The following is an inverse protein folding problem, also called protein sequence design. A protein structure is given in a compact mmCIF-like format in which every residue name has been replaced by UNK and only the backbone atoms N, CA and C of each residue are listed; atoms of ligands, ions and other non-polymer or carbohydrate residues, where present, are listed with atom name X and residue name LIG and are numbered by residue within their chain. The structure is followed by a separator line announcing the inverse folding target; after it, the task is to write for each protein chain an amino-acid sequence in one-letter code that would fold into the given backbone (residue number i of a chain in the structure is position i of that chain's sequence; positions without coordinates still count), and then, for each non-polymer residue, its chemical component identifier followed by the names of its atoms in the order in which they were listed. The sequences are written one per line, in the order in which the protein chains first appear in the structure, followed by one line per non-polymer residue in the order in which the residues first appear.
data_IF_168534265603
#
_entry.id   IF_168534265603
#
_cell.length_a   1.000
_cell.length_b   1.000
_cell.length_c   1.000
_cell.angle_alpha   90.00
_cell.angle_beta   90.00
_cell.angle_gamma   90.00
#
_symmetry.space_group_name_H-M   'P 1'
#
loop_
_entity.id
_entity.type
_entity.pdbx_description
1 polymer ?
#
# COMPACT_ATOMS: atom_id res chain seq x y z
N UNK A 1 -5.45 2.02 18.65
CA UNK A 1 -6.69 1.95 18.60
C UNK A 1 -7.37 3.51 19.39
N UNK A 2 -6.92 3.53 20.76
CA UNK A 2 -7.53 4.66 21.67
C UNK A 2 -6.49 5.70 20.58
N UNK A 3 -5.68 5.71 20.66
CA UNK A 3 -5.24 7.14 19.98
C UNK A 3 -5.87 7.55 18.69
N UNK A 4 -5.56 6.23 18.03
CA UNK A 4 -6.67 6.47 16.72
C UNK A 4 -8.17 6.78 17.07
N UNK A 5 -9.08 6.72 17.78
CA UNK A 5 -9.99 7.15 18.11
C UNK A 5 -9.95 8.30 18.53
N UNK A 6 -9.60 8.95 19.17
CA UNK A 6 -9.37 10.46 19.87
C UNK A 6 -8.99 10.98 18.38
N UNK A 7 -8.14 10.81 17.46
CA UNK A 7 -7.79 11.51 16.31
C UNK A 7 -9.20 11.46 15.88
N UNK A 8 -9.87 10.51 15.30
CA UNK A 8 -10.23 10.48 14.40
C UNK A 8 -11.89 11.50 14.74
N UNK A 9 -11.97 11.14 15.76
CA UNK A 9 -13.12 11.94 16.93
C UNK A 9 -12.98 13.39 17.17
N UNK A 10 -11.55 13.92 17.29
CA UNK A 10 -11.05 14.95 17.05
C UNK A 10 -10.79 16.08 16.17
N UNK A 11 -11.40 15.28 15.10
CA UNK A 11 -10.89 16.21 13.91
C UNK A 11 -9.71 16.23 13.11
N UNK A 12 -10.00 15.70 11.64
CA UNK A 12 -8.84 15.66 10.90
C UNK A 12 -7.79 16.84 10.24
N UNK A 13 -8.12 17.78 10.74
CA UNK A 13 -7.03 19.27 10.31
C UNK A 13 -5.93 19.34 10.81
N UNK A 14 -6.12 18.62 12.41
CA UNK A 14 -4.52 18.92 13.16
C UNK A 14 -3.85 17.36 12.90
N UNK A 15 -4.28 16.39 12.95
CA UNK A 15 -3.33 15.48 12.17
C UNK A 15 -2.91 15.52 10.76
N UNK A 16 -4.02 15.75 9.74
CA UNK A 16 -3.30 16.18 8.74
C UNK A 16 -1.80 16.68 8.29
N UNK A 17 -1.57 17.90 9.15
CA UNK A 17 -0.61 18.83 8.78
C UNK A 17 0.35 17.32 9.94
N UNK A 18 0.21 17.22 10.80
CA UNK A 18 1.36 16.16 11.67
C UNK A 18 1.99 14.99 10.82
N UNK A 19 0.71 13.97 9.99
CA UNK A 19 1.13 13.36 9.12
C UNK A 19 2.08 13.65 7.84
N UNK A 20 1.54 15.17 7.73
CA UNK A 20 1.75 15.32 6.16
C UNK A 20 3.65 15.80 6.24
N UNK A 21 3.98 15.98 7.64
CA UNK A 21 5.40 16.48 7.75
C UNK A 21 6.11 15.02 8.25
N UNK A 22 5.49 14.09 9.11
CA UNK A 22 5.76 12.77 9.74
C UNK A 22 6.06 12.26 8.46
N UNK A 23 5.15 11.78 7.57
CA UNK A 23 5.40 10.61 6.71
C UNK A 23 6.36 10.85 6.27
N UNK A 24 6.66 11.73 4.87
CA UNK A 24 7.97 11.26 4.20
C UNK A 24 9.24 11.47 5.00
N UNK A 25 9.24 12.10 6.26
CA UNK A 25 10.46 12.33 7.01
C UNK A 25 10.78 10.30 7.26
N UNK A 26 9.82 9.86 7.62
CA UNK A 26 9.45 8.25 8.05
C UNK A 26 10.26 7.78 6.35
N UNK A 27 9.48 8.20 5.69
CA UNK A 27 9.41 7.54 4.12
C UNK A 27 11.47 7.78 3.72
N UNK A 28 11.84 8.84 3.85
CA UNK A 28 12.70 9.34 3.49
C UNK A 28 14.26 8.87 4.42
N UNK A 29 14.06 8.37 5.71
CA UNK A 29 14.81 7.53 6.59
C UNK A 29 14.90 6.07 5.87
N UNK A 30 13.40 5.74 5.97
CA UNK A 30 13.59 3.81 5.78
C UNK A 30 13.90 3.93 3.99
N UNK A 31 13.84 4.79 3.36
CA UNK A 31 14.42 4.71 2.15
C UNK A 31 15.91 4.66 2.36
N UNK A 32 16.48 5.66 2.66
CA UNK A 32 18.11 5.67 3.29
C UNK A 32 18.80 4.25 3.71
N UNK A 33 17.64 4.20 4.97
CA UNK A 33 18.87 2.57 5.44
C UNK A 33 18.23 1.92 4.75
N UNK A 34 17.01 1.57 3.62
CA UNK A 34 17.02 0.15 2.58
C UNK A 34 17.83 0.29 1.77
N UNK A 35 18.28 1.12 0.94
CA UNK A 35 19.26 1.32 0.28
C UNK A 35 20.27 1.15 0.62
N UNK A 36 21.22 1.67 1.61
CA UNK A 36 22.55 1.57 2.41
C UNK A 36 21.98 0.07 2.71
N UNK A 37 21.37 -0.71 3.04
CA UNK A 37 21.62 -2.02 3.53
C UNK A 37 21.48 -3.08 1.69
N UNK A 38 20.69 -3.03 0.98
CA UNK A 38 20.97 -3.38 -0.40
C UNK A 38 22.33 -2.89 -0.66
N UNK A 39 23.25 -1.69 -0.65
CA UNK A 39 24.54 -1.71 -1.07
C UNK A 39 25.71 -2.37 -0.03
N UNK A 40 25.49 -2.78 1.45
CA UNK A 40 26.26 -3.23 1.61
C UNK A 40 26.18 -4.69 1.62
N UNK A 41 25.14 -5.08 0.66
CA UNK A 41 25.47 -7.16 0.02
C UNK A 41 25.26 -6.84 -1.31
N UNK A 42 25.47 -5.87 -2.19
CA UNK A 42 25.69 -5.57 -3.57
C UNK A 42 26.09 -6.48 -4.84
N UNK A 43 26.93 -7.31 -3.84
CA UNK A 43 27.94 -8.27 -4.41
C UNK A 43 26.94 -9.33 -4.86
N UNK A 44 25.74 -9.57 -3.96
CA UNK A 44 24.80 -10.89 -3.88
C UNK A 44 23.65 -10.60 -4.18
N UNK A 45 23.35 -9.13 -4.83
CA UNK A 45 22.48 -8.64 -5.62
C UNK A 45 21.80 -9.62 -6.95
N UNK A 46 23.19 -9.91 -7.97
CA UNK A 46 23.01 -10.52 -9.22
C UNK A 46 22.26 -12.18 -8.54
N UNK A 47 22.60 -12.66 -7.20
CA UNK A 47 22.50 -14.33 -6.99
C UNK A 47 20.97 -13.97 -6.54
N UNK A 48 20.62 -12.84 -6.03
CA UNK A 48 19.14 -12.95 -5.37
C UNK A 48 18.25 -12.76 -6.70
N UNK A 49 18.76 -12.05 -7.08
CA UNK A 49 17.86 -11.36 -8.73
C UNK A 49 17.87 -12.86 -9.51
N UNK A 50 18.62 -14.18 -9.82
CA UNK A 50 18.62 -15.05 -10.25
C UNK A 50 17.84 -15.84 -9.43
N UNK A 51 17.85 -16.12 -8.33
CA UNK A 51 16.74 -17.10 -6.77
C UNK A 51 15.68 -16.61 -7.62
N UNK A 52 15.05 -15.41 -7.41
CA UNK A 52 13.87 -14.88 -8.04
C UNK A 52 13.52 -15.41 -9.29
N UNK A 53 14.06 -15.30 -10.77
CA UNK A 53 13.99 -15.55 -11.65
C UNK A 53 13.70 -17.09 -11.26
N UNK A 54 14.44 -17.97 -10.98
CA UNK A 54 14.61 -19.19 -10.94
C UNK A 54 13.79 -19.66 -10.40
N UNK A 55 12.97 -19.49 -9.47
CA UNK A 55 11.64 -19.49 -8.59
C UNK A 55 10.91 -19.46 -9.37
N UNK A 56 10.67 -18.32 -10.01
CA UNK A 56 9.40 -17.76 -10.65
C UNK A 56 9.33 -19.08 -11.86
N UNK A 57 10.26 -18.68 -12.44
CA UNK A 57 10.34 -19.82 -14.09
C UNK A 57 10.64 -21.11 -13.45
N UNK A 58 10.98 -21.93 -12.34
CA UNK A 58 11.83 -23.25 -12.35
C UNK A 58 10.49 -24.36 -12.95
N UNK A 59 11.36 -25.40 -13.56
CA UNK A 59 10.82 -26.63 -14.44
C UNK A 59 9.89 -27.70 -13.25
N UNK A 60 9.92 -27.67 -12.23
CA UNK A 60 9.24 -28.09 -10.77
C UNK A 60 7.82 -27.76 -11.40
N UNK A 61 7.70 -26.07 -11.53
CA UNK A 61 7.07 -25.62 -11.94
C UNK A 61 6.31 -26.27 -13.62
N UNK A 62 6.70 -26.90 -14.14
CA UNK A 62 6.70 -27.34 -15.71
C UNK A 62 5.93 -28.98 -15.96
N UNK A 63 5.94 -29.68 -14.76
CA UNK A 63 5.69 -30.83 -14.96
C UNK A 63 3.90 -31.00 -14.55
N UNK A 64 3.79 -30.00 -15.54
CA UNK A 64 1.98 -30.58 -15.56
C UNK A 64 0.86 -30.56 -14.64
N UNK A 65 -0.05 -29.49 -14.15
CA UNK A 65 -1.05 -29.47 -13.58
C UNK A 65 -0.40 -28.72 -11.77
N UNK A 66 0.83 -28.81 -11.32
CA UNK A 66 0.91 -28.14 -10.14
C UNK A 66 1.88 -26.55 -10.37
N UNK A 67 1.99 -26.55 -11.67
CA UNK A 67 2.52 -24.98 -12.44
C UNK A 67 1.62 -23.94 -12.41
N UNK A 68 0.61 -24.63 -13.38
CA UNK A 68 -0.54 -23.70 -13.12
C UNK A 68 -0.39 -23.41 -12.03
N UNK A 69 -1.24 -23.90 -11.00
CA UNK A 69 -1.36 -24.00 -9.62
C UNK A 69 -0.64 -22.81 -8.68
N UNK A 70 0.85 -23.11 -8.72
CA UNK A 70 1.92 -22.37 -8.71
C UNK A 70 1.95 -20.68 -9.22
N UNK A 71 2.10 -20.88 -10.21
CA UNK A 71 2.12 -19.48 -11.03
C UNK A 71 0.78 -18.64 -11.11
N UNK A 72 -0.15 -19.27 -10.88
CA UNK A 72 -1.41 -19.02 -10.37
C UNK A 72 -1.60 -18.23 -9.02
N UNK A 73 -0.56 -19.17 -7.94
CA UNK A 73 -0.62 -18.15 -6.74
C UNK A 73 0.22 -17.41 -6.29
N UNK A 74 1.21 -17.22 -7.58
CA UNK A 74 2.56 -15.74 -7.01
C UNK A 74 1.58 -14.58 -7.79
N UNK A 75 1.11 -15.14 -8.83
CA UNK A 75 0.46 -14.01 -9.54
C UNK A 75 -1.37 -13.03 -9.12
N UNK A 76 -1.31 -15.08 -8.63
CA UNK A 76 -2.97 -14.34 -7.45
C UNK A 76 -2.09 -13.15 -6.24
N UNK A 77 -1.42 -13.40 -5.57
CA UNK A 77 -1.02 -13.16 -4.85
C UNK A 77 0.06 -11.42 -5.25
N UNK A 78 0.66 -11.47 -6.10
CA UNK A 78 1.10 -10.33 -6.81
C UNK A 78 0.03 -9.28 -6.81
N UNK A 79 -0.87 -9.60 -7.55
CA UNK A 79 -1.81 -8.51 -7.81
C UNK A 79 -2.80 -8.23 -6.77
N UNK A 80 -2.93 -9.19 -6.47
CA UNK A 80 -4.23 -8.74 -4.99
C UNK A 80 -3.36 -7.87 -3.74
N UNK A 81 -2.23 -8.31 -3.27
CA UNK A 81 -1.38 -7.28 -2.68
C UNK A 81 -0.48 -6.24 -3.53
N UNK A 82 -0.18 -6.32 -4.45
CA UNK A 82 -0.42 -4.60 -5.64
C UNK A 82 -0.95 -4.10 -5.42
N UNK A 83 -2.33 -4.36 -5.90
CA UNK A 83 -3.49 -3.41 -5.61
C UNK A 83 -4.05 -3.12 -4.34
N UNK A 84 -3.69 -3.50 -3.51
CA UNK A 84 -3.90 -3.29 -1.96
C UNK A 84 -2.71 -2.09 -1.52
N UNK A 85 -1.91 -2.33 -2.34
CA UNK A 85 -0.30 -1.82 -1.51
C UNK A 85 -0.67 -0.20 -2.06
N UNK A 86 -0.98 -0.06 -3.32
CA UNK A 86 -1.13 1.49 -4.27
C UNK A 86 -2.36 1.87 -4.03
N UNK A 87 -3.38 1.40 -3.86
CA UNK A 87 -4.90 1.46 -3.97
C UNK A 87 -5.39 1.97 -5.06
N UNK A 88 -4.35 1.78 -6.32
CA UNK A 88 -4.68 2.40 -7.50
C UNK A 88 -6.09 1.05 -8.39
N UNK A 89 -6.51 1.30 -8.97
CA UNK A 89 -7.86 1.15 -9.09
C UNK A 89 -8.84 0.20 -8.16
N UNK A 90 -8.95 1.08 -6.73
CA UNK A 90 -10.03 0.29 -5.39
C UNK A 90 -10.73 1.67 -5.64
N UNK A 91 -10.50 2.87 -5.94
CA UNK A 91 -11.18 4.00 -6.22
C UNK A 91 -10.83 4.86 -5.03
N UNK A 92 -10.08 4.67 -4.13
CA UNK A 92 -10.03 5.32 -3.03
C UNK A 92 -9.19 6.30 -3.09
N UNK A 93 -7.71 6.46 -4.10
CA UNK A 93 -7.05 7.38 -4.10
C UNK A 93 -7.31 8.63 -4.83
N UNK A 94 -8.89 8.24 -5.88
CA UNK A 94 -9.58 9.84 -6.05
C UNK A 94 -9.88 10.78 -4.81
N UNK A 95 -10.32 9.68 -3.75
CA UNK A 95 -10.94 10.42 -2.37
C UNK A 95 -9.52 11.44 -2.11
N UNK A 96 -8.56 10.54 -1.94
CA UNK A 96 -7.63 11.93 -1.26
C UNK A 96 -7.13 12.98 -2.47
N UNK A 97 -6.98 12.65 -3.59
CA UNK A 97 -6.24 13.87 -4.86
C UNK A 97 -7.20 14.60 -4.63
N UNK A 98 -8.86 14.37 -4.92
CA UNK A 98 -10.19 15.22 -4.80
C UNK A 98 -9.74 16.83 -3.61
N UNK A 99 -9.18 16.44 -3.04
CA UNK A 99 -8.75 17.55 -1.92
C UNK A 99 -7.28 18.07 -2.53
N UNK A 100 -6.41 18.31 -3.39
CA UNK A 100 -5.77 19.23 -3.89
C UNK A 100 -5.94 20.50 -4.65
N UNK A 101 -4.81 21.76 -4.25
CA UNK A 101 -4.98 22.66 -5.12
C UNK A 101 -4.94 22.62 -6.23
N UNK A 102 -4.60 21.57 -7.29
CA UNK A 102 -4.16 21.24 -8.84
C UNK A 102 -5.63 21.62 -9.12
N UNK A 103 -5.82 22.88 -10.19
CA UNK A 103 -7.09 22.57 -10.87
C UNK A 103 -7.00 21.85 -12.37
N UNK A 104 -6.34 21.10 -12.63
CA UNK A 104 -6.12 20.71 -13.99
C UNK A 104 -5.74 18.80 -13.50
N UNK A 105 -6.96 18.80 -13.43
CA UNK A 105 -7.13 16.75 -13.30
C UNK A 105 -6.32 15.92 -13.46
N UNK A 106 -5.49 16.03 -15.08
CA UNK A 106 -4.56 15.47 -15.21
C UNK A 106 -3.13 15.50 -14.85
N UNK A 107 -3.22 16.42 -14.72
CA UNK A 107 -1.97 17.31 -13.79
C UNK A 107 -1.78 16.15 -12.66
N UNK A 108 -3.04 16.05 -11.36
CA UNK A 108 -2.98 15.16 -10.49
C UNK A 108 -2.87 13.85 -10.58
N UNK A 109 -3.56 13.19 -12.10
CA UNK A 109 -3.12 11.97 -12.44
C UNK A 109 -1.90 11.50 -12.30
N UNK A 110 -1.20 12.36 -12.99
CA UNK A 110 0.68 11.95 -12.92
C UNK A 110 1.19 12.04 -11.71
N UNK A 111 0.67 12.71 -10.60
CA UNK A 111 1.13 12.87 -8.91
C UNK A 111 0.66 11.53 -8.41
N UNK A 112 -0.55 10.84 -8.60
CA UNK A 112 -1.10 9.83 -8.54
C UNK A 112 -0.21 8.44 -9.37
N UNK A 113 0.62 8.30 -10.72
CA UNK A 113 1.28 7.55 -11.23
C UNK A 113 2.41 7.87 -10.56
N UNK A 114 3.27 9.05 -10.40
CA UNK A 114 4.57 8.68 -9.52
C UNK A 114 4.08 8.43 -7.89
N UNK A 115 3.32 8.46 -7.34
CA UNK A 115 2.95 7.39 -6.20
C UNK A 115 3.05 6.29 -6.16
N UNK A 116 2.45 5.95 -7.21
CA UNK A 116 2.07 4.13 -7.13
C UNK A 116 3.26 4.02 -7.33
N UNK A 117 4.15 4.40 -8.81
CA UNK A 117 5.69 4.17 -8.87
C UNK A 117 6.59 3.89 -7.99
N UNK A 118 6.76 5.24 -6.91
CA UNK A 118 7.58 4.87 -5.82
C UNK A 118 7.29 4.36 -4.82
N UNK A 119 5.86 4.08 -4.15
CA UNK A 119 5.24 2.96 -3.47
C UNK A 119 6.06 1.66 -3.33
N UNK A 120 5.10 1.23 -4.76
CA UNK A 120 5.43 -0.03 -5.27
C UNK A 120 6.31 -0.48 -5.81
N UNK A 121 7.01 0.28 -6.29
CA UNK A 121 8.35 -0.29 -7.78
C UNK A 121 9.31 0.46 -6.72
N UNK A 122 9.76 1.24 -5.67
CA UNK A 122 10.65 2.05 -5.61
C UNK A 122 10.65 1.00 -3.96
N UNK A 123 9.78 1.49 -2.97
CA UNK A 123 9.97 1.13 -1.42
C UNK A 123 9.54 -0.41 -1.25
N UNK A 124 8.42 -1.31 -2.20
CA UNK A 124 8.53 -2.28 -1.89
C UNK A 124 9.33 -3.16 -2.52
N UNK A 125 10.45 -2.83 -3.46
CA UNK A 125 11.46 -3.64 -4.26
C UNK A 125 12.19 -3.33 -3.19
N UNK A 126 12.78 -2.76 -2.76
CA UNK A 126 13.75 -2.31 -1.79
C UNK A 126 13.90 -3.22 -0.48
N UNK A 127 12.49 -3.19 0.23
CA UNK A 127 12.09 -3.94 1.34
C UNK A 127 11.86 -5.60 0.72
N UNK A 128 12.00 -6.01 -0.16
CA UNK A 128 11.98 -7.36 -1.03
C UNK A 128 13.28 -7.91 -0.57
N UNK A 129 14.40 -7.02 -1.54
CA UNK A 129 15.85 -6.91 -1.54
C UNK A 129 16.08 -7.33 -0.30
N UNK A 130 15.70 -6.16 0.70
CA UNK A 130 16.52 -6.44 2.52
C UNK A 130 15.80 -7.61 2.91
N UNK A 131 14.74 -7.89 2.46
CA UNK A 131 14.77 -9.44 3.49
C UNK A 131 15.38 -10.60 2.50
N UNK A 132 15.26 -10.33 1.27
CA UNK A 132 15.95 -11.76 0.48
C UNK A 132 17.40 -11.76 0.47
N UNK A 133 18.29 -10.49 1.27
CA UNK A 133 19.85 -10.26 1.38
C UNK A 133 19.97 -11.07 2.75
N UNK A 134 19.19 -10.66 3.36
CA UNK A 134 19.30 -10.72 5.15
C UNK A 134 18.89 -12.31 5.07
N UNK A 135 18.38 -13.29 4.72
CA UNK A 135 17.79 -14.38 4.98
C UNK A 135 18.16 -15.39 4.14
N UNK A 136 19.11 -14.82 3.10
CA UNK A 136 19.45 -16.34 2.33
C UNK A 136 18.80 -16.87 1.65
N UNK A 137 17.11 -16.39 1.46
CA UNK A 137 16.43 -17.56 1.38
C UNK A 137 15.48 -18.20 2.65
N UNK A 138 15.76 -17.66 3.51
CA UNK A 138 15.58 -18.78 4.61
C UNK A 138 14.75 -17.94 5.44
N UNK A 139 13.44 -17.91 5.58
CA UNK A 139 12.48 -17.67 6.58
C UNK A 139 12.16 -17.80 7.92
N UNK A 140 12.76 -17.67 8.67
CA UNK A 140 12.35 -17.60 10.11
C UNK A 140 10.77 -17.48 10.55
N UNK A 141 9.72 -16.34 10.02
CA UNK A 141 8.80 -16.64 9.58
C UNK A 141 7.83 -16.21 9.06
N UNK A 142 6.79 -16.56 9.32
CA UNK A 142 5.72 -16.67 8.14
C UNK A 142 4.70 -15.04 8.20
N UNK A 143 5.64 -13.88 9.85
CA UNK A 143 4.75 -13.10 10.49
C UNK A 143 5.53 -11.83 8.75
N UNK A 144 5.03 -11.25 8.18
CA UNK A 144 5.92 -10.32 7.44
C UNK A 144 6.29 -8.53 8.14
N UNK A 145 5.42 -8.60 9.41
CA UNK A 145 6.13 -7.21 10.17
C UNK A 145 7.43 -7.65 10.86
N UNK A 146 7.40 -9.03 11.72
CA UNK A 146 8.46 -9.48 11.99
C UNK A 146 9.59 -9.86 11.39
N UNK A 147 9.36 -10.47 10.22
CA UNK A 147 10.50 -10.82 8.99
C UNK A 147 11.06 -9.17 8.57
N UNK A 148 10.29 -8.02 8.45
CA UNK A 148 11.41 -6.83 8.00
C UNK A 148 11.59 -6.33 9.40
N UNK A 149 11.44 -6.39 10.52
CA UNK A 149 12.10 -5.91 11.47
C UNK A 149 13.26 -6.44 11.61
N UNK A 150 13.59 -7.53 11.63
CA UNK A 150 14.76 -9.05 11.87
C UNK A 150 15.26 -8.45 10.56
N UNK A 151 14.97 -8.70 9.64
CA UNK A 151 16.00 -8.37 8.45
C UNK A 151 16.92 -6.95 8.89
N UNK A 152 16.13 -5.55 9.18
CA UNK A 152 16.60 -4.53 9.79
C UNK A 152 17.69 -4.72 10.22
N UNK A 153 17.71 -5.29 11.56
CA UNK A 153 18.37 -5.58 12.56
C UNK A 153 19.83 -6.58 12.31
N UNK A 154 19.18 -7.40 10.97
CA UNK A 154 20.43 -8.07 10.71
C UNK A 154 21.50 -6.91 10.33
N UNK A 155 21.47 -6.09 9.66
CA UNK A 155 22.54 -4.68 9.16
C UNK A 155 22.45 -4.05 10.37
N UNK A 156 21.11 -3.70 11.36
CA UNK A 156 21.79 -2.15 12.28
C UNK A 156 21.95 -2.35 13.38
N UNK A 157 21.62 -4.06 13.31
CA UNK A 157 21.35 -4.22 15.20
C UNK A 157 20.47 -3.53 15.92
N UNK A 158 19.83 -4.14 17.26
CA UNK A 158 18.97 -3.87 17.47
C UNK A 158 18.09 -2.62 18.12
N UNK A 159 18.99 -1.64 17.63
CA UNK A 159 18.63 -0.40 17.14
C UNK A 159 17.51 0.14 16.43
N UNK A 160 17.82 -0.82 15.19
CA UNK A 160 17.00 -0.54 13.78
C UNK A 160 15.56 -1.33 14.23
N UNK A 161 15.48 -2.32 14.96
CA UNK A 161 14.38 -3.12 15.57
C UNK A 161 13.39 -1.76 16.11
N UNK A 162 13.56 -1.00 17.01
CA UNK A 162 12.60 0.15 17.17
C UNK A 162 12.64 1.20 16.52
N UNK A 163 13.58 1.42 15.36
CA UNK A 163 13.33 2.47 14.26
C UNK A 163 12.20 2.22 13.43
N UNK A 164 12.78 0.89 12.68
CA UNK A 164 11.68 -0.03 12.04
C UNK A 164 10.04 -0.44 12.26
N UNK A 165 10.14 -0.44 14.24
CA UNK A 165 8.98 -0.75 14.37
C UNK A 165 8.20 0.72 14.87
N UNK A 166 8.90 1.82 14.78
CA UNK A 166 8.35 2.73 15.21
C UNK A 166 7.99 2.98 13.56
N UNK A 167 8.44 3.56 12.50
CA UNK A 167 7.83 3.89 11.07
C UNK A 167 6.53 2.91 10.50
N UNK A 168 7.09 1.12 11.07
CA UNK A 168 5.51 0.66 10.77
C UNK A 168 4.53 0.73 11.42
N UNK A 169 4.87 1.48 12.48
CA UNK A 169 3.53 1.69 13.28
C UNK A 169 2.81 3.52 13.45
N UNK A 170 3.95 4.07 12.89
CA UNK A 170 3.38 5.32 11.89
C UNK A 170 2.50 5.46 10.67
N UNK A 171 3.25 4.77 9.85
CA UNK A 171 2.37 4.04 8.57
C UNK A 171 1.31 3.04 9.20
N UNK A 172 1.17 2.70 9.64
CA UNK A 172 0.02 1.94 9.94
C UNK A 172 -1.25 2.82 10.65
N UNK A 173 -0.89 3.53 11.87
CA UNK A 173 -1.74 4.53 11.81
C UNK A 173 -2.00 5.72 10.80
N UNK A 174 -1.22 5.97 10.06
CA UNK A 174 -1.68 7.26 8.97
C UNK A 174 -2.73 6.35 8.00
N UNK A 175 -2.34 5.01 7.48
CA UNK A 175 -3.75 4.14 7.08
C UNK A 175 -4.54 3.92 7.41
N UNK A 176 -4.94 3.77 9.03
CA UNK A 176 -5.99 3.76 10.00
C UNK A 176 -6.72 4.69 9.19
N UNK A 177 -6.70 5.97 9.70
CA UNK A 177 -6.74 7.43 10.00
C UNK A 177 -7.34 7.75 7.91
N UNK A 178 -6.74 7.36 7.25
CA UNK A 178 -7.16 8.02 5.93
C UNK A 178 -8.46 6.61 5.55
N UNK A 179 -8.23 5.37 5.81
CA UNK A 179 -9.59 4.37 5.49
C UNK A 179 -10.56 5.44 6.13
N UNK A 180 -10.50 5.78 7.74
CA UNK A 180 -11.67 6.09 8.54
C UNK A 180 -12.44 7.18 7.93
N UNK A 181 -11.39 8.31 7.03
CA UNK A 181 -12.04 9.33 5.86
C UNK A 181 -12.49 9.04 4.89
N UNK A 182 -12.26 8.13 4.11
CA UNK A 182 -12.53 7.59 2.51
C UNK A 182 -13.93 7.00 2.60
N UNK A 183 -14.30 6.25 4.05
CA UNK A 183 -15.15 5.60 4.38
C UNK A 183 -16.83 6.74 5.20
N UNK A 184 -15.95 7.82 5.64
CA UNK A 184 -16.65 9.25 6.34
C UNK A 184 -17.11 9.52 4.42
N UNK A 185 -16.03 9.82 3.89
CA UNK A 185 -16.69 10.47 2.70
C UNK A 185 -17.70 9.72 1.58
N UNK A 186 -17.53 8.74 1.54
CA UNK A 186 -18.72 7.80 0.84
C UNK A 186 -20.06 8.02 1.92
N UNK A 187 -19.75 7.85 2.95
CA UNK A 187 -21.02 7.86 3.48
C UNK A 187 -22.06 9.31 3.92
N UNK A 188 -21.02 9.97 3.59
CA UNK A 188 -21.46 11.46 3.40
C UNK A 188 -22.89 12.09 1.64
N UNK A 189 -22.47 10.75 1.06
CA UNK A 189 -22.96 10.91 -0.20
C UNK A 189 -24.07 10.53 -0.29
N UNK A 190 -24.53 9.17 0.88
CA UNK A 190 -25.40 8.68 0.57
C UNK A 190 -26.35 9.98 2.24
N UNK A 191 -25.75 10.50 3.10
CA UNK A 191 -26.48 11.07 4.05
C UNK A 191 -25.13 12.06 4.53
N UNK A 192 -26.12 13.51 5.27
CA UNK A 192 -25.76 14.64 5.19
C UNK A 192 -25.57 14.50 6.93
N UNK A 193 -26.51 13.30 7.47
CA UNK A 193 -26.67 13.31 9.11
C UNK A 193 -25.64 12.89 9.99
N UNK A 194 -25.15 14.26 10.67
CA UNK A 194 -23.96 13.85 11.66
C UNK A 194 -23.34 13.22 12.84
N UNK A 195 -25.35 12.75 13.00
CA UNK A 195 -25.57 11.65 13.61
C UNK A 195 -24.93 9.76 13.19
N UNK A 196 -25.29 9.78 11.76
CA UNK A 196 -24.86 8.81 10.94
C UNK A 196 -23.33 8.85 10.94
N UNK A 197 -22.49 9.73 10.76
CA UNK A 197 -21.24 10.07 10.65
C UNK A 197 -20.75 9.59 11.66
N UNK A 198 -21.12 9.91 12.84
CA UNK A 198 -20.54 9.42 14.68
C UNK A 198 -20.68 7.92 14.66
N UNK A 199 -21.41 7.19 14.77
CA UNK A 199 -22.10 5.98 14.49
C UNK A 199 -21.23 4.84 13.55
N UNK A 200 -21.25 5.43 12.46
CA UNK A 200 -20.17 5.31 11.41
C UNK A 200 -18.40 5.34 12.07
N UNK A 201 -18.09 6.30 12.54
CA UNK A 201 -16.53 6.01 13.14
C UNK A 201 -16.26 5.27 14.48
N UNK A 202 -17.67 5.47 15.19
CA UNK A 202 -17.79 4.71 16.23
C UNK A 202 -17.63 3.05 16.01
N UNK A 203 -18.35 2.67 15.13
CA UNK A 203 -18.00 0.93 14.36
C UNK A 203 -16.73 0.89 14.11
N UNK A 204 -16.30 1.92 13.04
CA UNK A 204 -15.06 1.67 12.40
C UNK A 204 -13.82 1.80 13.75
N UNK A 205 -13.90 2.26 14.50
CA UNK A 205 -12.69 2.25 15.76
C UNK A 205 -13.08 0.92 16.73
N UNK A 206 -14.50 0.41 16.63
CA UNK A 206 -14.85 -1.08 16.80
C UNK A 206 -14.06 -2.44 16.22
N UNK A 207 -14.52 -1.99 15.22
CA UNK A 207 -14.07 -3.17 14.15
C UNK A 207 -12.35 -3.07 14.02
N UNK A 208 -11.83 -1.54 14.23
CA UNK A 208 -10.18 -1.70 14.29
C UNK A 208 -9.77 -2.27 15.30
N UNK A 209 -10.63 -2.27 16.45
CA UNK A 209 -9.70 -3.20 18.05
C UNK A 209 -10.30 -4.49 17.54
N UNK A 210 -10.99 -5.16 16.96
CA UNK A 210 -11.52 -6.40 16.93
C UNK A 210 -10.73 -6.52 15.77
N UNK A 211 -10.32 -6.35 14.41
CA UNK A 211 -9.01 -6.81 14.20
C UNK A 211 -7.92 -6.94 14.22
N UNK A 212 -7.56 -6.22 15.15
CA UNK A 212 -6.58 -6.57 16.05
C UNK A 212 -6.10 -8.07 16.95
N UNK A 213 -7.25 -8.35 17.35
CA UNK A 213 -7.40 -9.83 18.27
C UNK A 213 -7.57 -10.93 16.92
N UNK A 214 -8.06 -10.51 15.78
CA UNK A 214 -8.44 -11.54 14.85
C UNK A 214 -7.05 -12.48 14.01
N UNK A 215 -7.15 -13.39 13.81
CA UNK A 215 -6.44 -13.90 13.41
C UNK A 215 -5.59 -13.24 11.51
N UNK A 216 -4.33 -12.92 11.69
CA UNK A 216 -3.29 -12.79 10.64
C UNK A 216 -4.04 -12.85 9.48
N UNK A 217 -4.45 -14.57 9.12
CA UNK A 217 -5.10 -14.77 8.10
C UNK A 217 -6.60 -14.85 7.76
N UNK A 218 -6.95 -14.31 8.80
CA UNK A 218 -8.60 -13.69 8.45
C UNK A 218 -8.85 -12.39 7.80
N UNK A 219 -8.07 -11.59 8.43
CA UNK A 219 -8.04 -10.26 8.46
C UNK A 219 -7.63 -10.09 6.63
N UNK A 220 -6.25 -11.10 6.61
CA UNK A 220 -6.16 -10.94 5.10
C UNK A 220 -6.87 -11.15 3.90
N UNK A 221 -7.74 -12.27 4.17
CA UNK A 221 -8.83 -13.01 3.45
C UNK A 221 -9.57 -12.06 3.11
N UNK A 222 -10.71 -11.05 4.78
CA UNK A 222 -11.49 -10.24 4.47
C UNK A 222 -11.14 -9.18 3.53
N UNK A 223 -9.97 -8.72 3.74
CA UNK A 223 -9.35 -7.28 3.12
C UNK A 223 -9.45 -8.14 1.53
N UNK A 224 -9.13 -9.11 1.04
CA UNK A 224 -8.56 -9.37 -0.26
C UNK A 224 -9.66 -9.49 -1.15
N UNK A 225 -10.96 -10.00 -0.22
CA UNK A 225 -12.14 -10.09 -1.32
C UNK A 225 -13.02 -8.49 -1.04
N UNK A 226 -12.99 -7.57 -0.41
CA UNK A 226 -12.99 -6.49 -0.33
C UNK A 226 -12.83 -5.02 -1.30
N UNK A 227 -11.42 -5.72 -1.31
CA UNK A 227 -10.39 -5.33 -2.54
C UNK A 227 -10.72 -5.18 -4.21
N UNK A 228 -11.10 -6.94 -3.65
CA UNK A 228 -11.49 -7.53 -5.14
C UNK A 228 -12.87 -6.46 -5.74
N UNK A 229 -14.16 -6.62 -4.83
CA UNK A 229 -15.17 -5.76 -4.88
C UNK A 229 -15.12 -4.92 -5.38
N UNK A 230 -14.30 -3.70 -4.68
CA UNK A 230 -13.65 -2.31 -4.67
C UNK A 230 -13.13 -2.11 -6.29
N UNK A 231 -12.30 -2.63 -6.62
CA UNK A 231 -11.40 -2.53 -7.80
C UNK A 231 -12.42 -3.42 -9.19
N UNK A 232 -13.15 -4.22 -9.13
CA UNK A 232 -14.60 -4.60 -10.16
C UNK A 232 -15.18 -3.42 -10.34
N UNK A 233 -16.20 -2.57 -9.07
CA UNK A 233 -16.54 -1.40 -9.29
C UNK A 233 -15.90 -0.31 -9.71
N UNK A 234 -14.81 0.19 -9.27
CA UNK A 234 -14.04 0.86 -9.68
C UNK A 234 -13.87 1.01 -11.08
N UNK A 235 -13.08 -0.24 -11.67
CA UNK A 235 -12.61 -0.56 -13.13
C UNK A 235 -14.15 -0.47 -14.25
N UNK A 236 -15.15 -0.58 -13.57
CA UNK A 236 -16.84 -0.46 -14.34
C UNK A 236 -16.35 0.99 -14.90
N UNK A 237 -16.60 2.20 -13.46
CA UNK A 237 -16.74 3.78 -13.58
C UNK A 237 -15.29 4.17 -14.43
N UNK A 238 -13.73 3.26 -13.88
CA UNK A 238 -12.57 4.15 -15.15
C UNK A 238 -12.87 3.70 -16.49
N UNK A 239 -13.68 2.49 -17.01
CA UNK A 239 -14.38 2.30 -18.30
C UNK A 239 -14.76 3.27 -18.85
N UNK A 240 -16.17 3.22 -17.99
CA UNK A 240 -17.13 4.33 -18.29
C UNK A 240 -16.77 5.62 -18.33
N UNK A 241 -15.90 6.53 -18.08
CA UNK A 241 -15.32 7.77 -18.28
C UNK A 241 -14.14 7.92 -18.89
N UNK A 242 -13.63 6.27 -19.57
CA UNK A 242 -12.27 6.68 -20.66
C UNK A 242 -12.20 7.73 -21.12
N UNK A 243 -13.45 8.33 -22.08
CA UNK A 243 -13.59 9.74 -23.35
C UNK A 243 -13.11 10.88 -22.11
N UNK A 244 -13.80 11.12 -20.89
CA UNK A 244 -13.41 12.60 -20.43
C UNK A 244 -12.24 12.38 -19.62
N UNK A 245 -11.64 11.26 -19.65
CA UNK A 245 -10.18 11.53 -18.91
C UNK A 245 -9.71 11.65 -19.96
N UNK A 246 -9.83 11.25 -21.36
CA UNK A 246 -9.37 11.43 -22.43
C UNK A 246 -8.65 13.02 -22.87
N UNK A 247 -10.33 13.20 -23.08
CA UNK A 247 -10.25 14.68 -23.25
C UNK A 247 -9.73 15.75 -22.49
N UNK A 248 -9.38 15.55 -21.22
CA UNK A 248 -9.07 16.30 -19.99
C UNK A 248 -7.48 16.21 -20.26
N UNK A 249 -6.88 15.05 -20.48
CA UNK A 249 -5.48 14.86 -20.92
C UNK A 249 -5.07 15.38 -22.28
N UNK A 250 -5.85 15.53 -23.04
CA UNK A 250 -5.56 16.48 -24.50
C UNK A 250 -5.59 17.40 -24.00
N UNK A 251 -6.57 18.53 -23.47
CA UNK A 251 -6.47 19.97 -22.79
C UNK A 251 -5.60 19.99 -22.10
N UNK A 252 -5.07 19.16 -21.53
CA UNK A 252 -4.12 19.35 -20.70
C UNK A 252 -2.61 19.18 -21.80
N UNK A 253 -2.43 19.27 -22.29
CA UNK A 253 -1.25 19.19 -23.66
C UNK A 253 -0.33 17.95 -23.06
N UNK A 254 -0.85 16.69 -22.27
CA UNK A 254 -0.42 15.79 -22.01
C UNK A 254 -0.55 14.37 -23.01
N UNK A 255 -1.32 14.88 -23.73
CA UNK A 255 -1.03 13.59 -24.54
C UNK A 255 -0.75 14.17 -26.33
N UNK A 256 -0.14 13.72 -26.99
CA UNK A 256 0.14 13.68 -28.63
C UNK A 256 -1.43 13.90 -29.05
N UNK A 257 -1.52 15.38 -29.56
CA UNK A 257 -2.67 15.40 -30.82
C UNK A 257 -2.70 14.20 -32.20
N UNK A 258 -4.21 13.75 -31.88
CA UNK A 258 -3.96 12.63 -33.13
C UNK A 258 -3.51 13.56 -34.44
N UNK A 259 -2.73 12.96 -35.31
CA UNK A 259 -2.37 13.13 -36.70
C UNK A 259 -3.53 12.25 -37.97
#
# INVERSE_FOLDING_TARGET
AVICAVVIFGGFKGISRVTAVAIPVVSAVYLFISVRAVLLDADRIPEVMRTILQSAFSVSAASGGVVGFLLSGALRHGVAKGSFTHEAGCGTAPMAHVNSDTKIPAKQGLLGIFEVFFDTIVMCTLTGLVILLANDGEFITDNGMLLVIYSFSKYYGKKAAYLISASILLFAFATVICWAYYGKTCLGYFTASKKAERVYLAVYCAVTLLGAVMSQSMVWKLSDISVAIMTVLNLSAVIWLRREVREETECAGLCLPRR
#
